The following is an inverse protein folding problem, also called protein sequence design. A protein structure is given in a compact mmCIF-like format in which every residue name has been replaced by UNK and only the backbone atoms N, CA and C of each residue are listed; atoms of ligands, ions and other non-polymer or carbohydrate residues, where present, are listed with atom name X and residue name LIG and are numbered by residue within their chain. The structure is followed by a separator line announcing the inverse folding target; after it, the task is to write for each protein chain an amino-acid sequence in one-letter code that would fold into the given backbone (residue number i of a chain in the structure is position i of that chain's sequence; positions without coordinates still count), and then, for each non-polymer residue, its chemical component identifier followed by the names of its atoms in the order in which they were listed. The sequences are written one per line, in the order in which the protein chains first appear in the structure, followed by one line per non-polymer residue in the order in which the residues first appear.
data_IF_080789077508
#
_entry.id   IF_080789077508
#
_cell.length_a   1.000
_cell.length_b   1.000
_cell.length_c   1.000
_cell.angle_alpha   90.00
_cell.angle_beta   90.00
_cell.angle_gamma   90.00
#
_symmetry.space_group_name_H-M   'P 1'
#
loop_
_entity.id
_entity.type
_entity.pdbx_description
1 polymer ?
#
# COMPACT_ATOMS: atom_id res chain seq x y z
N UNK A 1 -8.63 -28.67 -0.41
CA UNK A 1 -7.25 -28.27 0.07
C UNK A 1 -7.73 -27.24 0.15
N UNK A 2 -7.39 -26.88 1.86
CA UNK A 2 -7.31 -25.72 3.02
C UNK A 2 -6.06 -25.20 2.81
N UNK A 3 -5.89 -24.31 1.95
CA UNK A 3 -4.63 -23.39 1.74
C UNK A 3 -4.85 -21.97 2.82
N UNK A 4 -4.71 -22.48 4.25
CA UNK A 4 -5.06 -21.85 5.22
C UNK A 4 -3.85 -20.66 4.66
N UNK A 5 -4.29 -18.99 4.91
CA UNK A 5 -3.69 -17.67 4.24
C UNK A 5 -2.87 -17.64 5.55
N UNK A 6 -2.26 -18.58 6.38
CA UNK A 6 -1.28 -18.77 7.34
C UNK A 6 0.18 -19.38 6.49
N UNK A 7 -0.32 -20.44 5.70
CA UNK A 7 0.78 -20.95 4.73
C UNK A 7 1.72 -20.29 3.63
N UNK A 8 0.56 -18.71 3.45
CA UNK A 8 1.46 -18.01 2.51
C UNK A 8 2.99 -17.41 3.11
N UNK A 9 4.39 -17.93 2.01
CA UNK A 9 4.91 -16.97 2.00
C UNK A 9 5.05 -15.79 1.58
N UNK A 10 4.51 -14.61 2.36
CA UNK A 10 4.68 -13.39 1.68
C UNK A 10 6.24 -12.86 2.19
N UNK A 11 6.97 -12.50 1.06
CA UNK A 11 7.97 -11.92 1.20
C UNK A 11 7.97 -10.60 1.92
N UNK A 12 8.74 -9.72 2.84
CA UNK A 12 8.63 -8.50 3.13
C UNK A 12 7.95 -8.06 2.53
N UNK A 13 6.83 -6.78 3.12
CA UNK A 13 5.89 -5.77 2.27
C UNK A 13 7.16 -4.99 1.92
N UNK A 14 6.60 -4.23 0.63
CA UNK A 14 7.50 -3.31 -0.18
C UNK A 14 6.49 -2.16 0.23
N UNK A 15 6.77 -0.72 0.39
CA UNK A 15 5.79 0.25 0.85
C UNK A 15 6.68 1.25 0.10
N UNK A 16 6.06 2.25 -1.27
CA UNK A 16 6.03 3.55 -2.08
C UNK A 16 4.72 4.31 -1.33
N UNK A 17 5.63 5.40 -1.11
CA UNK A 17 4.69 6.68 -1.14
C UNK A 17 3.88 7.23 -2.22
N UNK A 18 3.05 7.60 -2.50
CA UNK A 18 2.66 8.22 -3.93
C UNK A 18 2.39 9.66 -3.93
N UNK A 19 2.61 10.30 -3.18
CA UNK A 19 2.44 11.92 -3.34
C UNK A 19 1.39 12.29 -2.27
N UNK A 20 0.21 11.15 -1.61
CA UNK A 20 -0.64 11.52 -1.07
C UNK A 20 -1.19 10.31 -0.16
N UNK A 21 -0.86 9.32 -0.41
CA UNK A 21 -1.25 7.83 0.61
C UNK A 21 0.10 6.65 0.23
N UNK A 22 -0.12 5.50 0.59
CA UNK A 22 0.82 4.88 0.70
C UNK A 22 0.32 3.25 -0.38
N UNK A 23 1.34 2.97 -1.32
CA UNK A 23 1.12 1.73 -1.68
C UNK A 23 1.92 0.56 -0.65
N UNK A 24 1.24 -0.48 -0.11
CA UNK A 24 1.47 -1.48 0.14
C UNK A 24 1.70 -3.12 -1.00
N UNK A 25 3.10 -3.22 -1.15
CA UNK A 25 2.94 -4.53 -1.91
C UNK A 25 2.85 -5.71 -1.05
N UNK A 26 2.76 -6.83 -1.33
CA UNK A 26 2.39 -8.00 -0.82
C UNK A 26 3.23 -9.20 -2.08
N UNK A 27 3.93 -9.41 -2.03
CA UNK A 27 4.18 -10.01 -3.22
C UNK A 27 4.27 -11.72 -3.01
N UNK A 28 3.73 -12.17 -3.90
CA UNK A 28 3.33 -14.11 -4.33
C UNK A 28 4.38 -14.57 -4.64
N UNK A 29 4.90 -16.25 -4.06
CA UNK A 29 6.09 -16.51 -4.73
C UNK A 29 5.64 -17.22 -5.90
N UNK A 30 4.30 -17.79 -6.31
CA UNK A 30 3.92 -17.68 -7.36
C UNK A 30 2.69 -17.15 -8.03
N UNK A 31 2.15 -16.53 -9.00
CA UNK A 31 1.22 -16.35 -9.85
C UNK A 31 -0.35 -16.90 -9.41
N UNK A 32 -1.55 -16.57 -9.35
CA UNK A 32 -2.60 -16.93 -8.09
C UNK A 32 -3.72 -16.54 -9.27
N UNK A 33 -4.61 -17.20 -9.72
CA UNK A 33 -6.08 -16.92 -10.12
C UNK A 33 -6.37 -15.95 -9.90
N UNK A 34 -7.19 -15.21 -10.66
CA UNK A 34 -8.28 -14.18 -10.56
C UNK A 34 -9.03 -14.55 -8.85
N UNK A 35 -9.93 -15.96 -8.86
CA UNK A 35 -10.67 -16.32 -8.09
C UNK A 35 -9.43 -16.34 -6.23
N UNK A 36 -8.68 -16.51 -6.70
CA UNK A 36 -7.99 -16.63 -5.40
C UNK A 36 -7.82 -15.18 -4.50
N UNK A 37 -7.50 -14.33 -5.62
CA UNK A 37 -7.39 -12.47 -5.49
C UNK A 37 -8.72 -12.11 -4.67
N UNK A 38 -9.95 -12.42 -5.17
CA UNK A 38 -11.60 -12.33 -4.70
C UNK A 38 -11.92 -13.00 -3.24
N UNK A 39 -11.29 -13.97 -3.21
CA UNK A 39 -11.83 -14.96 -1.86
C UNK A 39 -11.03 -14.55 -0.94
N UNK A 40 -9.25 -13.90 -1.57
CA UNK A 40 -8.73 -13.75 0.03
C UNK A 40 -8.52 -11.99 0.25
N UNK A 41 -8.74 -11.04 -0.82
CA UNK A 41 -8.06 -10.10 -0.34
C UNK A 41 -9.46 -9.30 -0.63
N UNK A 42 -10.53 -9.57 -1.01
CA UNK A 42 -11.78 -8.83 -1.08
C UNK A 42 -12.20 -8.14 -0.05
N UNK A 43 -12.69 -6.66 0.32
CA UNK A 43 -12.89 -6.00 1.04
C UNK A 43 -14.78 -6.26 1.27
N UNK A 44 -15.80 -6.73 1.92
CA UNK A 44 -17.08 -6.85 1.82
C UNK A 44 -18.08 -6.41 3.29
N UNK A 45 -18.16 -5.11 3.27
CA UNK A 45 -19.06 -4.35 4.09
C UNK A 45 -20.15 -5.65 4.83
N UNK A 46 -20.99 -6.42 4.46
CA UNK A 46 -21.99 -7.09 4.41
C UNK A 46 -21.48 -8.57 5.24
N UNK A 47 -20.36 -8.93 5.51
CA UNK A 47 -19.87 -10.42 6.05
C UNK A 47 -20.05 -10.16 7.81
N UNK A 48 -20.69 -11.34 8.18
CA UNK A 48 -21.00 -11.49 9.66
C UNK A 48 -18.97 -11.70 10.51
N UNK A 49 -18.31 -12.05 9.95
CA UNK A 49 -16.92 -12.27 10.78
C UNK A 49 -15.74 -11.64 9.49
N UNK A 50 -14.75 -11.79 9.34
CA UNK A 50 -13.69 -11.29 8.79
C UNK A 50 -13.08 -12.23 8.57
N UNK A 51 -13.50 -12.56 7.01
CA UNK A 51 -12.62 -13.87 6.23
C UNK A 51 -11.45 -13.49 6.07
N UNK A 52 -11.64 -12.44 5.00
CA UNK A 52 -10.43 -11.79 4.16
C UNK A 52 -9.31 -11.33 4.88
N UNK A 53 -8.17 -11.10 4.02
CA UNK A 53 -6.80 -10.49 4.56
C UNK A 53 -7.08 -9.01 4.70
N UNK A 54 -7.55 -8.05 3.61
CA UNK A 54 -8.14 -7.16 3.94
C UNK A 54 -8.90 -6.67 5.30
N UNK A 55 -9.80 -7.69 5.40
CA UNK A 55 -11.37 -7.72 6.71
C UNK A 55 -10.30 -7.59 7.92
N UNK A 56 -9.54 -8.60 8.04
CA UNK A 56 -8.21 -8.68 9.14
C UNK A 56 -7.09 -7.78 9.74
N UNK A 57 -6.93 -7.12 8.53
CA UNK A 57 -5.96 -6.27 8.72
C UNK A 57 -6.97 -4.81 9.17
N UNK A 58 -7.91 -4.47 8.71
CA UNK A 58 -8.67 -3.42 9.24
C UNK A 58 -8.97 -3.15 10.28
N UNK A 59 -9.34 -4.62 11.21
CA UNK A 59 -9.82 -5.19 12.41
C UNK A 59 -8.80 -4.69 13.44
N UNK A 60 -7.45 -5.63 12.94
CA UNK A 60 -6.14 -5.31 13.42
C UNK A 60 -5.28 -3.68 13.95
N UNK A 61 -5.62 -3.04 12.52
CA UNK A 61 -5.22 -1.74 13.19
C UNK A 61 -6.06 -1.10 13.63
N UNK A 62 -7.29 -1.20 13.45
CA UNK A 62 -8.45 -0.58 14.00
C UNK A 62 -8.11 -0.64 15.68
N UNK A 63 -8.38 -2.10 16.46
CA UNK A 63 -7.83 -2.55 17.97
C UNK A 63 -6.35 -1.53 17.97
N UNK A 64 -5.41 -1.58 17.38
CA UNK A 64 -4.20 -0.91 17.81
C UNK A 64 -4.54 0.58 17.95
N UNK A 65 -5.32 1.46 17.72
CA UNK A 65 -5.62 2.24 16.77
C UNK A 65 -6.99 2.89 18.24
N UNK A 66 -7.87 1.73 18.49
CA UNK A 66 -8.75 1.97 19.93
C UNK A 66 -8.85 3.41 20.17
N UNK A 67 -7.41 3.92 20.85
CA UNK A 67 -7.39 4.89 21.73
C UNK A 67 -7.01 6.06 20.94
N UNK A 68 -7.23 6.37 20.16
CA UNK A 68 -6.56 7.48 19.40
C UNK A 68 -8.17 7.73 18.14
N UNK A 69 -8.25 9.40 17.74
CA UNK A 69 -9.49 10.10 16.81
C UNK A 69 -9.17 9.02 15.44
N UNK A 70 -8.32 8.61 15.05
CA UNK A 70 -8.48 7.86 13.75
C UNK A 70 -9.13 6.74 13.27
N UNK A 71 -9.99 7.04 12.81
CA UNK A 71 -10.80 5.87 12.37
C UNK A 71 -10.18 5.32 11.10
N UNK A 72 -10.22 4.19 11.10
CA UNK A 72 -9.80 3.09 9.98
C UNK A 72 -11.21 2.34 9.34
N UNK A 73 -11.12 2.74 8.20
CA UNK A 73 -12.18 1.47 7.41
C UNK A 73 -11.43 0.69 6.37
N UNK A 74 -11.74 -0.41 5.39
CA UNK A 74 -11.52 -0.87 4.52
C UNK A 74 -12.86 -0.73 3.03
N UNK A 75 -12.14 -0.57 2.07
CA UNK A 75 -12.49 -0.37 0.41
C UNK A 75 -12.10 1.18 0.52
N UNK A 76 -12.98 1.85 -0.90
CA UNK A 76 -12.17 3.04 -1.35
C UNK A 76 -12.90 4.49 -0.77
N UNK A 77 -13.64 4.32 0.57
CA UNK A 77 -14.12 5.11 1.25
C UNK A 77 -13.40 6.61 1.46
N UNK A 78 -13.90 8.28 0.84
CA UNK A 78 -12.78 8.77 0.75
C UNK A 78 -13.86 9.87 1.48
N UNK A 79 -13.30 9.94 2.98
CA UNK A 79 -13.78 10.74 4.11
C UNK A 79 -12.56 11.41 4.79
N UNK A 80 -12.80 12.59 5.51
CA UNK A 80 -12.30 13.35 6.64
C UNK A 80 -11.66 12.40 7.66
N UNK A 81 -10.57 12.34 8.01
CA UNK A 81 -10.12 12.05 9.10
C UNK A 81 -10.00 10.49 9.11
N UNK A 82 -10.49 9.70 8.17
CA UNK A 82 -10.21 8.26 8.05
C UNK A 82 -9.14 7.92 7.19
N UNK A 83 -8.53 6.54 7.71
CA UNK A 83 -7.40 5.81 6.84
C UNK A 83 -8.17 4.68 6.11
N UNK A 84 -8.55 4.58 4.59
CA UNK A 84 -8.62 3.72 4.10
C UNK A 84 -7.81 2.46 3.89
N UNK A 85 -8.01 0.94 4.08
CA UNK A 85 -7.39 0.39 3.53
C UNK A 85 -7.97 -0.66 2.32
N UNK A 86 -7.37 0.11 0.85
CA UNK A 86 -8.10 -0.62 -0.40
C UNK A 86 -7.29 -1.28 -0.98
N UNK A 87 -8.23 -2.75 -0.93
CA UNK A 87 -7.83 -3.85 -1.91
C UNK A 87 -8.30 -3.62 -3.04
N UNK A 88 -8.85 -2.52 -4.13
CA UNK A 88 -9.49 -2.58 -5.30
C UNK A 88 -8.18 -2.14 -5.98
N UNK A 89 -7.37 -2.49 -5.97
CA UNK A 89 -5.81 -2.81 -7.07
C UNK A 89 -5.60 -3.98 -7.22
N UNK A 90 -6.66 -5.04 -6.12
CA UNK A 90 -5.51 -6.25 -6.13
C UNK A 90 -6.41 -7.20 -7.45
N UNK A 91 -7.68 -7.45 -7.60
CA UNK A 91 -8.42 -7.97 -9.33
C UNK A 91 -7.63 -7.90 -10.03
N UNK A 92 -7.81 -8.79 -10.90
CA UNK A 92 -6.78 -9.33 -12.37
C UNK A 92 -7.53 -7.99 -13.21
N UNK A 93 -6.62 -7.64 -13.60
CA UNK A 93 -6.89 -6.59 -15.02
C UNK A 93 -6.53 -4.96 -14.32
N UNK A 94 -6.15 -4.81 -13.08
CA UNK A 94 -6.04 -3.71 -12.38
C UNK A 94 -4.98 -2.94 -12.20
N UNK A 95 -4.59 -2.24 -12.19
CA UNK A 95 -3.06 -1.18 -12.27
C UNK A 95 -3.19 -0.33 -11.28
N UNK A 96 -1.29 -0.61 -10.88
CA UNK A 96 -1.33 0.35 -9.65
C UNK A 96 0.00 1.41 -10.49
N UNK A 97 -0.06 2.60 -9.92
CA UNK A 97 1.59 2.86 -10.13
C UNK A 97 2.72 2.40 -9.86
N UNK A 98 3.99 2.80 -10.93
CA UNK A 98 5.21 2.02 -10.62
C UNK A 98 6.03 2.87 -9.47
N UNK A 99 6.67 2.25 -8.79
CA UNK A 99 7.84 3.01 -8.02
C UNK A 99 8.73 4.22 -8.73
N UNK A 100 9.23 5.11 -8.15
CA UNK A 100 9.44 6.10 -9.24
C UNK A 100 8.36 7.23 -10.13
N UNK A 101 7.28 6.13 -10.18
CA UNK A 101 6.16 6.98 -11.80
C UNK A 101 5.75 8.97 -11.01
N UNK A 102 5.52 9.24 -11.96
CA UNK A 102 4.54 10.36 -11.91
C UNK A 102 3.38 10.91 -11.06
N UNK A 103 3.20 11.04 -10.23
CA UNK A 103 1.43 11.52 -9.98
C UNK A 103 1.22 12.08 -10.53
N UNK A 104 0.55 12.62 -11.62
CA UNK A 104 0.12 13.67 -12.55
C UNK A 104 -1.52 13.95 -12.64
N UNK A 105 -2.20 14.89 -12.56
CA UNK A 105 -3.56 15.01 -12.56
C UNK A 105 -3.82 15.54 -13.77
N UNK A 106 -3.46 15.99 -14.31
CA UNK A 106 -2.90 16.47 -15.96
C UNK A 106 -1.84 16.62 -16.84
N UNK A 107 -1.30 17.02 -18.00
CA UNK A 107 -0.22 17.59 -18.41
C UNK A 107 0.90 18.26 -18.05
N UNK A 108 0.24 18.95 -17.24
CA UNK A 108 1.31 19.87 -16.89
C UNK A 108 1.60 19.94 -15.30
N UNK A 109 0.68 19.26 -14.35
CA UNK A 109 0.80 19.36 -12.98
C UNK A 109 0.95 17.71 -12.54
N UNK A 110 2.18 17.89 -11.85
CA UNK A 110 2.70 16.88 -10.92
C UNK A 110 2.45 17.19 -9.55
N UNK A 111 1.49 16.39 -9.03
CA UNK A 111 0.72 15.97 -8.00
C UNK A 111 2.53 15.43 -6.52
N UNK A 112 2.75 14.63 -7.67
CA UNK A 112 4.15 13.59 -6.32
C UNK A 112 4.83 12.95 -7.23
N UNK A 113 6.05 12.20 -7.09
CA UNK A 113 6.48 10.72 -6.88
C UNK A 113 6.24 9.95 -6.49
N UNK A 114 5.93 8.55 -6.87
CA UNK A 114 6.40 7.31 -6.40
C UNK A 114 7.74 7.24 -5.76
N UNK A 115 7.98 6.97 -4.52
CA UNK A 115 8.48 7.05 -3.69
C UNK A 115 8.95 5.66 -2.65
N UNK A 116 9.94 4.62 -3.27
CA UNK A 116 10.00 3.43 -2.57
C UNK A 116 10.49 3.94 -1.04
N UNK A 117 9.82 3.08 -0.18
CA UNK A 117 10.31 3.29 1.72
C UNK A 117 11.13 2.14 2.11
N UNK A 118 12.26 2.82 2.46
CA UNK A 118 12.21 1.20 3.78
C UNK A 118 11.68 1.45 5.01
N UNK A 119 11.46 0.40 5.93
CA UNK A 119 10.98 -0.21 6.61
C UNK A 119 11.68 1.11 7.85
N UNK A 120 12.32 1.68 8.79
CA UNK A 120 13.15 2.03 9.16
C UNK A 120 12.81 3.58 9.01
N UNK A 121 12.13 4.56 7.63
CA UNK A 121 11.67 5.15 7.18
C UNK A 121 10.38 5.95 7.64
N UNK A 122 9.08 4.74 7.72
CA UNK A 122 7.96 4.96 8.26
C UNK A 122 8.47 5.26 9.80
N UNK A 123 9.44 4.77 10.94
CA UNK A 123 9.35 5.63 11.90
C UNK A 123 9.72 6.51 12.18
N UNK A 124 10.26 7.38 11.40
CA UNK A 124 10.52 8.96 11.54
C UNK A 124 8.94 9.66 11.23
N UNK A 125 9.49 10.64 12.40
CA UNK A 125 7.56 11.60 12.50
C UNK A 125 7.50 12.48 11.37
N UNK A 126 8.54 12.88 11.14
CA UNK A 126 8.57 14.06 9.53
C UNK A 126 8.41 13.42 8.18
N UNK A 127 8.15 12.03 8.63
CA UNK A 127 8.68 11.63 7.57
C UNK A 127 7.31 11.92 5.60
N UNK A 128 6.43 12.19 6.33
CA UNK A 128 5.26 12.74 5.62
C UNK A 128 5.82 13.71 5.01
N UNK A 129 6.21 15.03 5.50
CA UNK A 129 6.54 16.62 5.45
C UNK A 129 7.98 16.19 4.24
N UNK A 130 8.67 15.13 4.76
CA UNK A 130 9.76 14.87 3.90
C UNK A 130 9.49 14.09 2.29
N UNK A 131 8.25 13.37 2.49
CA UNK A 131 7.90 12.54 1.18
C UNK A 131 7.21 13.90 0.35
N UNK A 132 6.70 14.70 1.10
CA UNK A 132 5.91 15.81 -0.14
C UNK A 132 7.04 16.94 -0.48
N UNK A 133 7.77 16.79 -0.06
CA UNK A 133 9.00 17.52 -0.51
C UNK A 133 10.06 17.38 -1.85
N UNK A 134 9.46 15.98 -2.59
CA UNK A 134 10.07 15.30 -3.36
C UNK A 134 9.59 15.93 -4.76
N UNK A 135 10.61 16.26 -5.48
CA UNK A 135 9.90 16.83 -6.91
C UNK A 135 10.63 15.67 -7.66
N UNK A 136 10.52 15.93 -8.86
CA UNK A 136 11.23 15.08 -9.85
C UNK A 136 12.98 15.11 -10.44
N UNK A 137 13.07 16.26 -10.24
CA UNK A 137 14.62 17.07 -9.84
C UNK A 137 15.56 16.37 -8.73
N UNK A 138 14.33 16.46 -7.59
CA UNK A 138 15.02 15.94 -6.03
C UNK A 138 15.31 14.09 -6.41
N UNK A 139 14.37 13.49 -6.94
CA UNK A 139 14.20 11.93 -6.79
C UNK A 139 15.09 11.52 -7.89
N UNK A 140 15.45 12.34 -8.90
CA UNK A 140 16.55 12.24 -9.38
C UNK A 140 18.06 12.43 -8.85
N UNK A 141 18.53 13.14 -8.30
CA UNK A 141 19.51 14.08 -7.96
C UNK A 141 19.81 12.53 -6.08
N UNK A 142 19.02 12.10 -5.96
CA UNK A 142 18.67 10.91 -4.61
C UNK A 142 18.36 9.68 -5.03
N UNK A 143 18.64 9.28 -6.77
CA UNK A 143 18.18 8.19 -7.56
C UNK A 143 19.16 6.58 -7.09
N UNK A 144 20.27 6.90 -6.58
CA UNK A 144 20.58 5.75 -6.32
C UNK A 144 20.56 5.13 -4.74
N UNK A 145 20.81 6.29 -4.08
CA UNK A 145 20.00 6.20 -2.60
C UNK A 145 18.82 5.56 -2.76
N UNK A 146 17.62 6.21 -3.45
CA UNK A 146 16.21 5.78 -2.98
C UNK A 146 15.80 4.09 -3.82
N UNK A 147 16.69 3.82 -4.74
CA UNK A 147 16.76 2.54 -5.52
C UNK A 147 16.92 1.29 -4.79
N UNK A 148 18.09 1.42 -3.20
CA UNK A 148 18.58 0.79 -2.79
C UNK A 148 17.55 0.12 -1.88
N UNK A 149 16.27 1.46 -1.67
CA UNK A 149 15.03 1.01 -0.88
C UNK A 149 13.94 -0.23 -1.97
N UNK A 150 14.47 0.06 -3.02
CA UNK A 150 14.00 -1.38 -3.72
C UNK A 150 13.55 -2.61 -2.77
N UNK A 151 12.84 -3.79 -3.20
CA UNK A 151 12.50 -5.15 -2.42
C UNK A 151 14.28 -5.70 -3.47
N UNK A 152 15.15 -6.27 -2.12
CA UNK A 152 15.96 -7.23 -2.89
C UNK A 152 15.97 -7.56 -3.79
N UNK A 153 15.42 -8.41 -3.98
CA UNK A 153 14.45 -10.08 -4.42
C UNK A 153 14.43 -9.43 -6.32
N UNK A 154 14.57 -8.27 -6.42
CA UNK A 154 14.13 -7.49 -8.08
C UNK A 154 15.22 -6.27 -7.85
N UNK A 155 16.23 -6.17 -7.10
CA UNK A 155 17.97 -6.26 -7.26
C UNK A 155 18.94 -6.62 -7.69
#
# INVERSE_FOLDING_TARGET
MKEDIKSMPVSEPFVCWTGSSFHVFLFLDKPKPEKFYEKYFQFSKNREAPETLTEKWVLDVQEKLKNTDIRVVGGHDKRKNIINIDPSQTPSGKLCRAPFSLHMSDAKTINGVDIPLDKKMLYDSKIVSKLKAYTPNKVIKDLDKLARNLPKKFQ
#
